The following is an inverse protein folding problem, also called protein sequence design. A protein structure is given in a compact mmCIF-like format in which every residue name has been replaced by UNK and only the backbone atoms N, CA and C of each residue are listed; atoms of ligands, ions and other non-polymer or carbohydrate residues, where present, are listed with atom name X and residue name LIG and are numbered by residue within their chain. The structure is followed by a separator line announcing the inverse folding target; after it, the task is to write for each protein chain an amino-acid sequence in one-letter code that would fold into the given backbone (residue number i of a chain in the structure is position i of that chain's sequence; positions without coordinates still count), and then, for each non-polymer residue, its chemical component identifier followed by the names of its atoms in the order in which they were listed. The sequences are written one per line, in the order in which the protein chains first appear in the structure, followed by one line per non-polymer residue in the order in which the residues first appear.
data_IF_078730018401
#
_entry.id   IF_078730018401
#
_cell.length_a   1.000
_cell.length_b   1.000
_cell.length_c   1.000
_cell.angle_alpha   90.00
_cell.angle_beta   90.00
_cell.angle_gamma   90.00
#
_symmetry.space_group_name_H-M   'P 1'
#
loop_
_entity.id
_entity.type
_entity.pdbx_description
1 polymer ?
#
# COMPACT_ATOMS: atom_id res chain seq x y z
N UNK A 1 65.54 -45.53 61.67
CA UNK A 1 65.46 -44.74 60.23
C UNK A 1 64.05 -45.98 59.81
N UNK A 2 63.44 -44.72 59.78
CA UNK A 2 62.08 -44.49 59.50
C UNK A 2 61.70 -44.21 57.75
N UNK A 3 61.04 -44.83 57.11
CA UNK A 3 60.98 -44.40 55.88
C UNK A 3 59.61 -44.47 55.74
N UNK A 4 58.76 -43.09 55.94
CA UNK A 4 57.42 -43.34 55.53
C UNK A 4 57.21 -43.33 54.02
N UNK A 5 56.05 -44.28 53.45
CA UNK A 5 55.07 -43.92 52.56
C UNK A 5 53.96 -43.12 52.08
N UNK A 6 54.22 -42.26 51.16
CA UNK A 6 53.51 -41.08 50.77
C UNK A 6 52.62 -42.25 49.78
N UNK A 7 50.94 -42.10 50.14
CA UNK A 7 50.17 -43.06 49.30
C UNK A 7 49.90 -41.75 48.06
N UNK A 8 49.67 -41.69 47.25
CA UNK A 8 49.31 -40.65 46.65
C UNK A 8 47.58 -41.47 45.87
N UNK A 9 46.20 -40.44 46.35
CA UNK A 9 45.34 -40.42 45.83
C UNK A 9 45.01 -40.17 44.16
N UNK A 10 44.64 -40.59 43.56
CA UNK A 10 44.47 -39.96 42.27
C UNK A 10 43.20 -39.93 41.98
N UNK A 11 42.26 -39.11 42.18
CA UNK A 11 40.60 -38.64 42.25
C UNK A 11 40.42 -38.31 40.79
N UNK A 12 40.00 -39.39 39.91
CA UNK A 12 39.33 -39.04 38.79
C UNK A 12 38.13 -38.08 38.41
N UNK A 13 38.26 -37.51 37.87
CA UNK A 13 37.57 -35.80 37.70
C UNK A 13 36.55 -36.70 36.33
N UNK A 14 35.43 -36.95 36.74
CA UNK A 14 34.43 -37.06 35.65
C UNK A 14 33.84 -35.59 34.56
N UNK A 15 34.72 -35.10 33.51
CA UNK A 15 34.41 -33.76 32.87
C UNK A 15 32.69 -34.74 32.10
N UNK A 16 31.86 -34.13 32.81
CA UNK A 16 30.34 -34.25 32.31
C UNK A 16 30.17 -33.29 30.99
N UNK A 17 30.14 -33.37 29.58
CA UNK A 17 30.05 -32.49 28.88
C UNK A 17 28.24 -31.72 28.92
N UNK A 18 28.45 -30.67 29.32
CA UNK A 18 26.89 -30.15 29.52
C UNK A 18 26.83 -29.53 27.78
N UNK A 19 26.05 -29.82 27.11
CA UNK A 19 25.43 -29.36 25.64
C UNK A 19 24.59 -27.99 26.18
N UNK A 20 25.10 -26.71 25.81
CA UNK A 20 24.32 -25.31 25.78
C UNK A 20 23.42 -25.42 25.05
N UNK A 21 21.96 -26.18 25.39
CA UNK A 21 20.61 -25.68 25.05
C UNK A 21 20.61 -24.48 24.45
N UNK A 22 20.91 -24.14 23.00
CA UNK A 22 21.17 -23.26 22.30
C UNK A 22 19.45 -22.87 22.71
N UNK A 23 19.48 -21.34 23.36
CA UNK A 23 18.05 -20.43 23.25
C UNK A 23 18.15 -20.05 22.04
N UNK A 24 17.11 -20.40 21.10
CA UNK A 24 16.76 -19.41 19.89
C UNK A 24 15.86 -18.29 20.67
N UNK A 25 16.49 -17.15 21.25
CA UNK A 25 16.33 -15.87 21.38
C UNK A 25 15.97 -15.26 19.79
N UNK A 26 14.75 -15.55 19.38
CA UNK A 26 13.79 -14.54 18.55
C UNK A 26 14.63 -13.20 18.95
N UNK A 27 15.19 -12.11 18.14
CA UNK A 27 14.93 -10.68 18.69
C UNK A 27 13.61 -10.53 18.57
N UNK A 28 13.39 -9.09 19.54
CA UNK A 28 12.10 -8.93 19.53
C UNK A 28 11.78 -8.39 18.56
N UNK A 29 10.40 -8.54 17.50
CA UNK A 29 9.85 -8.03 16.98
C UNK A 29 9.59 -6.73 16.96
N UNK A 30 10.04 -5.98 15.91
CA UNK A 30 10.10 -4.27 16.19
C UNK A 30 9.04 -3.89 17.01
N UNK A 31 8.89 -3.17 17.66
CA UNK A 31 7.60 -2.50 18.16
C UNK A 31 6.66 -1.12 17.24
N UNK A 32 6.42 -1.96 16.03
CA UNK A 32 5.90 -0.70 14.98
C UNK A 32 5.83 -1.72 13.78
N UNK A 33 5.70 -0.80 12.81
CA UNK A 33 5.82 -1.50 11.31
C UNK A 33 7.44 -0.94 10.90
N UNK A 34 7.72 -1.72 9.93
CA UNK A 34 8.55 -1.53 9.49
C UNK A 34 9.14 -0.09 8.69
N UNK A 35 10.23 0.18 8.72
CA UNK A 35 10.67 1.11 7.53
C UNK A 35 10.70 0.93 6.43
N UNK A 36 10.63 0.97 4.98
CA UNK A 36 10.44 0.10 3.68
C UNK A 36 11.86 1.08 2.86
N UNK A 37 12.20 0.23 1.80
CA UNK A 37 13.22 0.98 0.62
C UNK A 37 12.65 -0.27 -0.25
N UNK A 38 13.12 -0.34 -1.78
CA UNK A 38 13.27 -1.29 -2.58
C UNK A 38 14.52 -1.67 -2.87
N UNK A 39 14.43 -2.94 -3.32
CA UNK A 39 15.84 -3.41 -3.28
C UNK A 39 15.93 -4.37 -4.81
N UNK A 40 15.85 -4.23 -5.64
CA UNK A 40 16.18 -5.02 -7.05
C UNK A 40 14.28 -5.26 -7.33
N UNK A 41 13.40 -5.89 -6.96
CA UNK A 41 12.19 -6.11 -7.36
C UNK A 41 11.53 -6.70 -5.85
N UNK A 42 11.60 -6.20 -4.80
CA UNK A 42 11.52 -6.51 -3.56
C UNK A 42 11.48 -5.23 -2.91
N UNK A 43 10.51 -5.19 -1.97
CA UNK A 43 10.47 -4.13 -0.91
C UNK A 43 11.35 -5.24 0.28
N UNK A 44 12.05 -4.11 1.56
CA UNK A 44 12.63 -4.87 2.29
C UNK A 44 12.77 -3.46 3.25
N UNK A 45 13.07 -4.39 4.78
CA UNK A 45 13.57 -3.50 5.91
C UNK A 45 14.67 -2.73 5.82
N UNK A 46 14.98 -1.90 6.90
CA UNK A 46 15.61 -1.43 7.48
C UNK A 46 17.32 -2.41 7.56
N UNK A 47 17.05 -3.83 7.49
CA UNK A 47 18.03 -4.83 7.78
C UNK A 47 18.07 -5.87 6.28
N UNK A 48 17.25 -5.41 5.36
CA UNK A 48 17.23 -6.05 4.38
C UNK A 48 16.52 -6.77 4.05
N UNK A 49 15.79 -7.48 4.88
CA UNK A 49 15.14 -8.15 5.02
C UNK A 49 13.58 -8.20 4.04
N UNK A 50 13.31 -8.79 2.98
CA UNK A 50 12.17 -8.92 2.38
C UNK A 50 11.53 -9.12 3.07
N UNK A 51 10.20 -7.74 2.61
CA UNK A 51 8.48 -7.50 3.52
C UNK A 51 7.59 -7.43 2.58
N UNK A 52 6.42 -8.43 2.38
CA UNK A 52 5.23 -8.39 1.88
C UNK A 52 4.47 -7.70 2.18
N UNK A 53 3.81 -7.28 1.74
CA UNK A 53 2.74 -6.54 2.02
C UNK A 53 1.43 -7.18 2.45
N UNK A 54 0.81 -7.56 3.38
CA UNK A 54 -0.82 -8.43 2.93
C UNK A 54 -1.58 -7.49 3.96
N UNK A 55 -2.69 -6.86 3.72
CA UNK A 55 -3.92 -5.71 4.26
C UNK A 55 -4.70 -5.71 3.30
N UNK A 56 -5.43 -4.31 3.68
CA UNK A 56 -6.69 -4.06 2.97
C UNK A 56 -6.58 -2.92 2.91
N UNK A 57 -7.52 -2.02 2.24
CA UNK A 57 -8.63 -0.89 1.58
C UNK A 57 -9.29 -0.30 2.70
N UNK A 58 -8.90 0.82 3.36
CA UNK A 58 -9.84 1.42 4.32
C UNK A 58 -10.44 2.57 3.41
N UNK A 59 -11.29 2.66 3.09
CA UNK A 59 -12.13 3.37 1.85
C UNK A 59 -13.19 4.30 3.06
N UNK A 60 -13.48 5.69 2.67
CA UNK A 60 -14.00 6.47 3.04
C UNK A 60 -13.48 8.05 3.53
N UNK A 61 -12.29 7.69 3.21
CA UNK A 61 -11.30 9.08 3.56
C UNK A 61 -11.35 9.82 2.41
N UNK A 62 -11.50 9.16 1.27
CA UNK A 62 -11.65 10.49 0.45
C UNK A 62 -13.37 10.52 -0.32
N UNK A 63 -14.20 10.29 0.24
CA UNK A 63 -15.47 11.18 0.44
C UNK A 63 -15.76 11.34 1.41
N UNK A 64 -16.02 11.26 2.52
CA UNK A 64 -16.38 11.97 3.68
C UNK A 64 -16.41 13.15 4.30
N UNK A 65 -14.90 13.51 3.80
CA UNK A 65 -14.50 15.20 3.84
C UNK A 65 -15.69 15.98 2.69
N UNK A 66 -15.04 15.38 1.43
CA UNK A 66 -15.89 16.37 0.34
C UNK A 66 -17.37 15.93 -0.17
N UNK A 67 -18.02 14.78 0.90
CA UNK A 67 -19.41 15.02 0.88
C UNK A 67 -19.85 16.27 2.55
N UNK A 68 -18.78 16.52 3.48
CA UNK A 68 -19.26 17.07 4.55
C UNK A 68 -19.61 16.49 5.53
N UNK A 69 -19.20 15.18 6.31
CA UNK A 69 -19.79 14.37 7.47
C UNK A 69 -18.96 13.91 7.91
N UNK A 70 -17.93 13.79 7.70
CA UNK A 70 -16.36 13.41 8.44
C UNK A 70 -15.42 13.38 7.74
N UNK A 71 -14.21 12.74 8.59
CA UNK A 71 -12.71 12.90 8.25
C UNK A 71 -13.04 10.91 7.39
N UNK A 72 -13.58 10.25 7.84
CA UNK A 72 -13.78 8.72 7.79
C UNK A 72 -15.08 8.03 7.13
N UNK A 73 -15.05 7.21 6.75
CA UNK A 73 -16.50 6.46 7.11
C UNK A 73 -16.17 5.09 7.99
N UNK A 74 -16.62 5.18 9.10
CA UNK A 74 -16.80 4.37 10.29
C UNK A 74 -15.34 4.80 10.92
N UNK A 75 -15.31 4.08 12.15
CA UNK A 75 -14.50 4.63 13.36
C UNK A 75 -12.90 4.11 12.87
N UNK A 76 -12.15 5.27 13.15
CA UNK A 76 -10.41 5.23 13.50
C UNK A 76 -9.73 5.59 14.03
N UNK A 77 -9.97 4.82 15.29
CA UNK A 77 -9.51 5.00 16.64
C UNK A 77 -8.68 3.62 17.15
N UNK A 78 -7.96 3.46 18.49
CA UNK A 78 -7.02 2.32 18.12
C UNK A 78 -8.03 1.08 18.34
N UNK A 79 -9.43 0.93 18.65
CA UNK A 79 -10.33 -0.33 18.67
C UNK A 79 -10.27 -1.19 16.87
N UNK A 80 -10.33 0.10 16.31
CA UNK A 80 -10.57 -0.78 14.88
C UNK A 80 -9.20 -0.69 14.18
N UNK A 81 -8.38 0.26 14.32
CA UNK A 81 -6.88 -0.46 13.87
C UNK A 81 -6.56 -1.77 14.54
N UNK A 82 -6.63 -2.26 15.60
CA UNK A 82 -6.57 -3.56 16.39
C UNK A 82 -7.37 -4.87 16.00
N UNK A 83 -8.61 -3.97 15.23
CA UNK A 83 -9.24 -5.16 14.58
C UNK A 83 -8.73 -5.63 13.28
N UNK A 84 -8.11 -4.54 12.09
CA UNK A 84 -7.64 -4.78 10.87
C UNK A 84 -5.88 -5.84 11.51
N UNK A 85 -5.31 -5.45 12.42
CA UNK A 85 -4.02 -5.81 13.02
C UNK A 85 -4.04 -7.50 13.36
N UNK A 86 -5.68 -7.54 13.65
CA UNK A 86 -5.82 -9.29 14.29
C UNK A 86 -6.24 -9.90 13.04
N UNK A 87 -6.39 -9.72 11.80
CA UNK A 87 -5.96 -10.40 11.03
C UNK A 87 -4.70 -10.67 10.38
N UNK A 88 -3.58 -10.23 11.09
CA UNK A 88 -2.46 -10.56 11.01
C UNK A 88 -2.46 -9.67 9.53
N UNK A 89 -3.19 -8.40 9.25
CA UNK A 89 -2.13 -7.42 8.19
C UNK A 89 -1.29 -6.99 8.64
N UNK A 90 -0.36 -6.58 7.61
CA UNK A 90 0.80 -5.81 8.06
C UNK A 90 0.73 -3.89 7.11
N UNK A 91 -0.17 -3.88 6.50
CA UNK A 91 -0.45 -2.77 6.35
C UNK A 91 -2.07 -2.17 5.24
N UNK A 92 -2.36 -1.04 5.71
CA UNK A 92 -3.41 -0.42 4.93
C UNK A 92 -2.93 0.79 4.37
N UNK A 93 -4.08 0.43 3.12
CA UNK A 93 -3.87 1.74 2.03
C UNK A 93 -5.26 2.99 2.88
N UNK A 94 -4.88 4.03 2.56
CA UNK A 94 -5.49 5.04 2.84
C UNK A 94 -6.11 6.12 1.83
N UNK A 95 -7.09 5.94 1.16
CA UNK A 95 -7.45 6.78 0.00
C UNK A 95 -7.61 8.17 0.52
N UNK A 96 -6.93 9.50 -0.12
CA UNK A 96 -7.42 10.18 0.18
C UNK A 96 -7.99 11.48 -0.65
N UNK A 97 -8.08 12.42 -0.51
CA UNK A 97 -8.81 13.19 -1.91
C UNK A 97 -8.13 14.75 -1.05
N UNK A 98 -7.98 15.11 -2.97
CA UNK A 98 -7.15 16.43 -3.23
C UNK A 98 -7.82 17.57 -2.16
N UNK A 99 -9.17 17.64 -2.78
CA UNK A 99 -9.59 19.23 -2.05
C UNK A 99 -10.30 18.95 -0.63
N UNK A 100 -10.09 17.90 -0.42
CA UNK A 100 -10.31 18.23 1.44
C UNK A 100 -8.65 18.48 1.87
N UNK A 101 -7.52 17.74 0.98
CA UNK A 101 -6.24 18.00 1.85
C UNK A 101 -5.80 19.38 1.86
N UNK A 102 -5.87 19.88 0.32
CA UNK A 102 -5.20 21.40 0.46
C UNK A 102 -6.73 22.16 1.06
N UNK A 103 -7.88 21.77 1.17
CA UNK A 103 -9.04 22.59 1.52
C UNK A 103 -9.48 23.88 0.89
N UNK A 104 -9.70 23.52 -0.72
CA UNK A 104 -9.97 24.30 -1.59
C UNK A 104 -11.31 23.85 -1.93
N UNK A 105 -11.89 24.76 -3.25
CA UNK A 105 -12.91 24.39 -3.98
C UNK A 105 -14.34 24.49 -3.07
N UNK A 106 -14.33 25.08 -1.98
CA UNK A 106 -15.55 25.25 -1.14
C UNK A 106 -16.00 23.84 -0.55
N UNK A 107 -14.92 23.12 -0.17
CA UNK A 107 -15.52 22.13 1.00
C UNK A 107 -15.48 22.12 2.00
N UNK A 108 -15.87 21.64 3.12
CA UNK A 108 -16.04 21.79 4.32
C UNK A 108 -15.63 22.20 5.04
N UNK A 109 -14.94 23.95 5.82
CA UNK A 109 -13.85 23.52 6.19
C UNK A 109 -13.65 22.32 7.90
N UNK A 110 -14.71 22.22 8.36
CA UNK A 110 -15.05 21.39 9.31
C UNK A 110 -13.71 20.01 9.15
N UNK A 111 -13.71 20.09 8.16
CA UNK A 111 -13.65 18.55 7.08
C UNK A 111 -12.28 18.19 6.63
N UNK A 112 -11.76 19.29 5.90
CA UNK A 112 -10.70 19.90 5.18
C UNK A 112 -9.04 20.74 5.89
N UNK A 113 -8.59 20.95 4.92
CA UNK A 113 -6.98 21.66 5.41
C UNK A 113 -6.16 21.28 6.20
N UNK A 114 -6.44 21.82 7.43
CA UNK A 114 -5.04 21.53 8.39
C UNK A 114 -6.45 20.30 9.58
N UNK A 115 -7.57 20.63 9.60
CA UNK A 115 -8.62 19.60 10.17
C UNK A 115 -8.26 17.87 9.46
N UNK A 116 -8.65 18.06 8.26
CA UNK A 116 -8.22 16.65 7.51
C UNK A 116 -6.59 16.12 7.77
N UNK A 117 -5.70 16.97 7.52
CA UNK A 117 -4.63 16.73 7.28
C UNK A 117 -3.60 16.14 8.77
N UNK A 118 -4.68 16.79 9.75
CA UNK A 118 -4.18 16.38 11.32
C UNK A 118 -4.98 15.16 11.32
N UNK A 119 -6.46 14.83 11.17
CA UNK A 119 -6.79 13.50 11.28
C UNK A 119 -6.42 12.06 10.23
N UNK A 120 -5.87 12.60 8.95
CA UNK A 120 -5.16 11.69 8.20
C UNK A 120 -3.83 11.54 9.22
N UNK A 121 -2.88 11.93 9.89
CA UNK A 121 -1.71 11.71 10.64
C UNK A 121 -1.54 11.26 11.71
N UNK A 122 -2.72 11.67 12.23
CA UNK A 122 -3.33 10.92 13.53
C UNK A 122 -3.56 9.76 13.26
N UNK A 123 -4.19 9.15 12.07
CA UNK A 123 -4.37 7.75 11.92
C UNK A 123 -3.49 6.61 10.94
N UNK A 124 -2.51 7.56 10.77
CA UNK A 124 -1.18 7.10 10.17
C UNK A 124 -0.52 6.92 10.94
N UNK A 125 -0.50 7.91 12.34
CA UNK A 125 0.73 7.08 13.50
C UNK A 125 -0.01 6.23 14.10
N UNK A 126 -0.90 6.02 14.43
CA UNK A 126 -2.14 4.75 15.03
C UNK A 126 -1.60 3.83 13.98
N UNK A 127 -2.00 3.33 12.60
CA UNK A 127 -1.34 2.38 12.17
C UNK A 127 -0.20 1.96 12.28
N UNK A 128 1.27 3.12 12.25
CA UNK A 128 2.45 2.61 12.61
C UNK A 128 2.47 2.46 13.32
N UNK A 129 2.43 2.55 14.44
CA UNK A 129 2.49 2.36 16.36
C UNK A 129 2.07 0.37 16.22
N UNK A 130 0.66 0.04 15.74
CA UNK A 130 0.10 -0.90 15.21
C UNK A 130 1.05 -2.09 14.52
N UNK A 131 1.67 -1.67 14.18
CA UNK A 131 2.81 -2.48 13.04
C UNK A 131 2.03 -2.38 11.80
N UNK A 132 1.47 -1.73 11.23
CA UNK A 132 0.70 -1.62 10.14
C UNK A 132 1.51 -0.36 9.29
N UNK A 133 1.85 -0.72 8.07
CA UNK A 133 2.62 0.36 7.00
C UNK A 133 1.11 0.87 6.53
N UNK A 134 1.27 2.53 6.31
CA UNK A 134 0.66 3.01 5.67
C UNK A 134 0.66 3.13 3.85
N UNK A 135 -0.37 3.05 3.59
CA UNK A 135 -0.45 3.21 1.82
C UNK A 135 -1.10 4.63 1.58
N UNK A 136 -0.39 5.22 1.55
CA UNK A 136 -1.36 6.97 1.00
C UNK A 136 -1.61 7.16 -0.14
N UNK A 137 -2.45 7.11 -0.52
CA UNK A 137 -3.36 6.94 -2.36
C UNK A 137 -3.80 8.11 -2.30
N UNK A 138 -3.88 8.93 -3.46
CA UNK A 138 -4.46 9.82 -4.01
C UNK A 138 -5.80 9.43 -4.55
N UNK A 139 -6.74 9.26 -4.77
CA UNK A 139 -7.85 8.45 -4.90
C UNK A 139 -8.80 9.44 -5.62
N UNK A 140 -9.49 10.95 -5.38
CA UNK A 140 -9.67 11.69 -5.89
C UNK A 140 -9.52 13.02 -5.90
N UNK A 141 -9.40 13.41 -7.59
CA UNK A 141 -8.40 14.42 -7.85
C UNK A 141 -9.83 15.49 -8.84
N UNK A 142 -9.32 16.47 -8.97
CA UNK A 142 -10.38 17.39 -9.90
C UNK A 142 -10.02 18.84 -10.21
N UNK A 143 -9.97 18.96 -11.58
CA UNK A 143 -9.32 20.36 -12.40
C UNK A 143 -9.89 21.82 -11.89
N UNK A 144 -9.45 22.57 -11.73
CA UNK A 144 -9.94 23.93 -11.54
C UNK A 144 -10.36 24.22 -10.10
N UNK A 145 -11.97 24.61 -10.23
CA UNK A 145 -12.75 24.77 -8.75
C UNK A 145 -14.15 23.71 -8.61
N UNK A 146 -13.74 22.81 -9.31
CA UNK A 146 -14.56 21.60 -9.07
C UNK A 146 -14.29 21.05 -7.62
N UNK A 147 -15.41 20.32 -6.75
CA UNK A 147 -15.18 19.18 -5.62
C UNK A 147 -14.43 17.77 -6.08
N UNK A 148 -13.22 17.21 -5.82
CA UNK A 148 -13.07 15.83 -6.26
C UNK A 148 -14.64 14.95 -5.49
N UNK A 149 -15.02 14.95 -6.55
CA UNK A 149 -16.66 13.67 -5.87
C UNK A 149 -16.53 12.46 -7.05
N UNK A 150 -15.07 12.09 -6.81
CA UNK A 150 -15.26 10.82 -8.04
C UNK A 150 -13.65 10.78 -8.86
N UNK A 151 -13.65 9.59 -9.19
CA UNK A 151 -12.53 9.18 -9.98
C UNK A 151 -12.00 10.33 -11.22
N UNK A 152 -10.88 10.86 -11.28
CA UNK A 152 -10.71 11.78 -12.78
C UNK A 152 -10.01 10.83 -13.55
N UNK A 153 -10.05 10.79 -14.79
CA UNK A 153 -9.10 9.91 -15.54
C UNK A 153 -7.41 10.11 -15.49
N UNK A 154 -7.05 11.12 -15.21
CA UNK A 154 -5.79 11.30 -14.20
C UNK A 154 -5.67 12.27 -13.75
N UNK A 155 -4.51 12.32 -13.14
CA UNK A 155 -4.42 13.58 -11.66
C UNK A 155 -4.61 14.83 -12.50
N UNK A 156 -4.88 16.28 -12.14
CA UNK A 156 -5.02 17.38 -12.67
C UNK A 156 -3.26 17.86 -12.56
N UNK A 157 -3.39 19.23 -13.28
CA UNK A 157 -1.97 19.78 -12.92
C UNK A 157 -1.66 20.91 -12.47
N UNK A 158 -3.15 20.89 -12.13
CA UNK A 158 -3.96 22.42 -11.29
C UNK A 158 -3.30 22.32 -9.77
N UNK A 159 -3.67 20.93 -9.20
CA UNK A 159 -3.51 20.71 -7.75
C UNK A 159 -2.63 19.61 -7.69
N UNK A 160 -2.47 18.69 -8.14
CA UNK A 160 -1.81 17.30 -7.45
C UNK A 160 -0.84 17.31 -7.26
N UNK A 161 0.00 18.18 -8.36
CA UNK A 161 1.63 18.64 -8.13
C UNK A 161 1.91 19.05 -6.43
N UNK A 162 0.65 20.15 -6.08
CA UNK A 162 0.89 20.45 -4.53
C UNK A 162 0.41 20.02 -3.78
N UNK A 163 -0.39 18.94 -4.10
CA UNK A 163 -0.75 17.82 -2.84
C UNK A 163 0.46 16.80 -2.99
N UNK A 164 1.02 16.52 -3.59
CA UNK A 164 1.82 15.87 -3.28
C UNK A 164 3.63 15.92 -2.83
N UNK A 165 3.34 17.66 -2.99
CA UNK A 165 4.57 18.21 -2.20
C UNK A 165 4.33 18.19 -0.77
N UNK A 166 2.94 18.62 -0.27
CA UNK A 166 2.19 18.53 1.08
C UNK A 166 2.21 17.25 1.65
N UNK A 167 1.60 16.53 1.03
CA UNK A 167 1.68 15.00 1.68
C UNK A 167 2.98 14.78 1.96
N UNK A 168 4.25 14.60 0.71
CA UNK A 168 5.78 14.31 1.35
C UNK A 168 6.15 14.86 2.10
N UNK A 169 5.90 16.13 1.96
CA UNK A 169 6.88 17.26 2.78
C UNK A 169 6.18 16.68 4.43
N UNK A 170 5.33 16.32 4.51
CA UNK A 170 4.51 15.95 6.04
C UNK A 170 5.07 14.84 6.38
N UNK A 171 5.36 13.41 5.76
CA UNK A 171 5.83 12.38 5.76
C UNK A 171 7.28 11.74 5.16
N UNK A 172 8.22 12.68 4.70
CA UNK A 172 9.53 12.50 5.12
C UNK A 172 10.12 12.53 5.96
N UNK A 173 10.82 11.62 5.95
CA UNK A 173 11.69 10.39 6.85
C UNK A 173 11.01 9.43 8.09
N UNK A 174 9.46 8.99 7.28
CA UNK A 174 8.83 8.45 7.68
C UNK A 174 8.30 7.04 6.61
N UNK A 175 9.89 6.17 6.99
CA UNK A 175 9.56 5.28 5.37
C UNK A 175 8.44 4.39 5.55
N UNK A 176 7.52 4.32 6.91
CA UNK A 176 6.51 3.30 7.28
C UNK A 176 5.37 3.94 6.26
N UNK A 177 5.64 4.61 5.58
CA UNK A 177 4.92 5.27 4.79
C UNK A 177 4.98 5.46 2.87
N UNK A 178 4.28 4.51 2.46
CA UNK A 178 4.33 4.36 0.56
C UNK A 178 3.59 5.92 0.32
N UNK A 179 3.96 6.05 -0.98
CA UNK A 179 2.75 6.85 -1.25
C UNK A 179 2.07 6.29 -2.74
N UNK A 180 1.17 6.02 -3.11
CA UNK A 180 0.54 5.05 -4.33
C UNK A 180 -0.12 6.75 -5.13
N UNK A 181 0.47 7.01 -6.02
CA UNK A 181 0.48 8.14 -6.63
C UNK A 181 -0.85 8.66 -7.36
N UNK A 182 -1.53 7.68 -7.73
CA UNK A 182 -3.09 7.54 -8.52
C UNK A 182 -3.79 6.56 -8.23
N UNK A 183 -5.07 6.45 -8.05
CA UNK A 183 -5.21 5.63 -7.69
C UNK A 183 -5.84 4.63 -8.97
N UNK A 184 -6.60 5.28 -10.20
CA UNK A 184 -6.88 4.39 -11.08
C UNK A 184 -6.76 5.00 -12.40
N UNK A 185 -5.42 5.51 -13.43
CA UNK A 185 -5.35 6.55 -14.17
C UNK A 185 -6.14 5.52 -15.46
N UNK A 186 -7.20 6.10 -16.28
CA UNK A 186 -7.76 5.55 -17.61
C UNK A 186 -7.70 6.60 -18.53
N UNK A 187 -6.47 7.49 -18.73
CA UNK A 187 -6.23 8.09 -19.85
C UNK A 187 -6.91 7.39 -21.51
N UNK A 188 -7.02 8.63 -22.35
CA UNK A 188 -7.34 7.89 -23.38
C UNK A 188 -8.63 7.15 -23.93
N UNK A 189 -9.44 7.56 -23.28
CA UNK A 189 -11.23 6.75 -22.96
C UNK A 189 -10.83 5.33 -22.72
N UNK A 190 -10.21 5.42 -21.51
CA UNK A 190 -9.94 3.52 -20.80
C UNK A 190 -9.34 3.06 -21.80
N UNK A 191 -8.42 3.88 -23.38
CA UNK A 191 -7.84 2.48 -23.58
C UNK A 191 -6.13 2.04 -23.66
N UNK A 192 -5.21 1.19 -23.81
CA UNK A 192 -3.92 0.86 -23.63
C UNK A 192 -3.59 1.21 -24.96
N UNK A 193 -3.08 2.19 -24.77
CA UNK A 193 -2.48 3.11 -26.39
C UNK A 193 -1.09 3.40 -25.58
N UNK A 194 -0.22 3.80 -27.04
CA UNK A 194 0.92 4.61 -27.05
C UNK A 194 0.47 6.34 -26.61
N UNK A 195 -0.78 6.52 -26.68
CA UNK A 195 -0.86 7.76 -26.69
C UNK A 195 -1.69 7.76 -24.74
N UNK A 196 -2.16 6.81 -24.46
CA UNK A 196 -2.59 6.43 -22.80
C UNK A 196 -1.27 6.68 -22.41
N UNK A 197 -0.18 5.94 -22.44
CA UNK A 197 1.16 5.63 -21.86
C UNK A 197 1.79 6.88 -21.63
N UNK A 198 1.54 7.67 -23.30
CA UNK A 198 2.67 9.12 -23.06
C UNK A 198 1.71 10.17 -22.03
N UNK A 199 0.31 10.14 -22.12
CA UNK A 199 -0.38 11.06 -21.10
C UNK A 199 -0.20 10.58 -19.60
N UNK A 200 0.02 9.07 -19.52
CA UNK A 200 0.12 8.37 -18.34
C UNK A 200 1.78 9.13 -17.45
N UNK A 201 2.51 9.11 -18.03
CA UNK A 201 3.78 9.38 -18.60
C UNK A 201 4.17 10.89 -18.07
N UNK A 202 3.61 11.34 -19.09
CA UNK A 202 4.06 12.88 -19.33
C UNK A 202 2.90 13.84 -19.41
N UNK A 203 1.92 13.62 -18.78
CA UNK A 203 0.55 14.42 -18.67
C UNK A 203 0.68 15.78 -19.91
N UNK A 204 0.12 16.57 -19.70
CA UNK A 204 0.22 18.05 -20.40
C UNK A 204 -1.42 17.93 -21.10
N UNK A 205 -1.83 17.85 -22.36
CA UNK A 205 -3.12 17.72 -23.44
C UNK A 205 -3.12 16.31 -23.56
N UNK A 206 -4.09 15.74 -23.05
CA UNK A 206 -4.87 14.42 -23.18
C UNK A 206 -6.15 13.99 -23.91
N UNK A 207 -5.85 13.23 -24.42
CA UNK A 207 -7.48 12.23 -25.45
C UNK A 207 -8.27 12.32 -24.83
N UNK A 208 -9.52 12.95 -24.45
CA UNK A 208 -11.37 13.27 -23.82
C UNK A 208 -11.13 14.13 -22.56
N UNK A 209 -9.65 14.74 -22.56
CA UNK A 209 -10.00 15.35 -21.12
C UNK A 209 -9.95 16.67 -21.62
N UNK A 210 -10.68 17.58 -20.32
CA UNK A 210 -11.09 19.25 -20.83
C UNK A 210 -9.84 20.07 -19.70
N UNK A 211 -8.93 19.06 -18.89
CA UNK A 211 -7.53 19.61 -18.11
C UNK A 211 -6.58 19.31 -18.35
N UNK A 212 -5.33 19.84 -17.94
CA UNK A 212 -3.91 19.51 -18.48
C UNK A 212 -4.04 18.32 -17.38
N UNK A 213 -3.40 16.94 -17.78
CA UNK A 213 -3.04 16.36 -16.90
C UNK A 213 -1.30 16.51 -16.34
N UNK A 214 -1.19 16.37 -14.76
CA UNK A 214 -0.11 15.95 -14.34
C UNK A 214 0.22 14.64 -14.79
N UNK A 215 1.43 14.39 -15.20
CA UNK A 215 1.71 13.04 -15.54
C UNK A 215 2.99 12.32 -14.45
N UNK A 216 2.59 11.22 -14.23
CA UNK A 216 3.26 10.13 -13.04
C UNK A 216 4.83 10.77 -13.06
N UNK A 217 5.66 11.36 -13.62
CA UNK A 217 6.91 11.60 -13.65
C UNK A 217 6.86 13.10 -13.32
N UNK A 218 6.14 13.94 -13.54
CA UNK A 218 5.74 15.30 -12.66
C UNK A 218 5.53 15.14 -11.20
N UNK A 219 4.98 14.34 -10.87
CA UNK A 219 4.41 13.49 -9.74
C UNK A 219 5.63 13.00 -8.95
N UNK A 220 6.34 12.22 -9.27
CA UNK A 220 7.39 11.56 -8.92
C UNK A 220 8.03 12.81 -8.32
N UNK A 221 8.35 13.54 -9.34
CA UNK A 221 9.22 15.06 -9.29
C UNK A 221 8.97 15.80 -7.81
N UNK A 222 7.24 16.42 -7.69
CA UNK A 222 7.06 16.58 -7.14
C UNK A 222 7.41 16.52 -5.38
N UNK A 223 7.57 14.80 -4.82
CA UNK A 223 7.94 14.13 -3.98
C UNK A 223 9.22 13.92 -3.90
N UNK A 224 10.16 13.91 -4.96
CA UNK A 224 11.66 14.30 -4.32
C UNK A 224 12.05 15.60 -4.48
N UNK A 225 11.15 16.72 -4.76
CA UNK A 225 11.56 17.70 -4.67
C UNK A 225 11.55 18.10 -3.12
N UNK A 226 10.96 17.64 -2.24
CA UNK A 226 10.70 18.03 -0.91
C UNK A 226 11.85 17.20 0.17
N UNK A 227 12.35 16.33 -0.54
CA UNK A 227 13.91 15.36 0.04
C UNK A 227 13.24 14.28 0.30
N UNK A 228 11.58 13.75 0.36
CA UNK A 228 11.18 12.27 0.46
C UNK A 228 12.00 11.03 0.04
N UNK A 229 12.21 10.18 0.68
CA UNK A 229 12.92 9.30 0.37
C UNK A 229 11.96 7.98 0.13
N UNK A 230 10.53 8.44 0.53
CA UNK A 230 9.23 6.73 0.39
C UNK A 230 9.65 6.23 -0.46
N UNK A 231 9.10 5.29 -0.65
CA UNK A 231 8.45 4.14 -1.88
C UNK A 231 7.39 5.19 -2.19
N UNK A 232 7.34 4.95 -3.73
CA UNK A 232 6.62 5.71 -3.94
C UNK A 232 5.96 4.34 -5.32
N UNK A 233 4.21 4.33 -4.96
CA UNK A 233 3.49 2.90 -6.00
C UNK A 233 2.89 3.81 -6.98
N UNK A 234 2.87 3.46 -8.02
CA UNK A 234 2.00 3.88 -9.64
C UNK A 234 1.53 2.87 -10.00
N UNK A 235 0.40 2.88 -10.48
CA UNK A 235 -0.62 2.10 -11.00
C UNK A 235 -0.84 2.82 -12.57
N UNK A 236 -0.78 1.48 -13.22
CA UNK A 236 -0.58 1.38 -14.57
C UNK A 236 -2.06 1.94 -15.58
N UNK A 237 -2.59 1.78 -16.69
CA UNK A 237 -3.60 2.37 -17.13
C UNK A 237 -4.90 1.43 -17.10
N UNK A 238 -6.13 1.80 -17.32
CA UNK A 238 -7.45 1.07 -17.81
C UNK A 238 -7.40 0.69 -15.99
N UNK A 239 -7.68 1.64 -15.69
CA UNK A 239 -8.50 2.02 -14.00
C UNK A 239 -6.92 0.86 -13.17
N UNK A 240 -5.55 0.86 -13.36
CA UNK A 240 -4.57 0.52 -12.88
C UNK A 240 -4.89 -1.62 -13.12
N UNK A 241 -5.12 -1.61 -13.98
CA UNK A 241 -5.89 -2.61 -14.71
C UNK A 241 -4.40 -3.26 -15.80
N UNK A 242 -4.04 -2.38 -16.28
CA UNK A 242 -2.83 -2.62 -16.75
C UNK A 242 -1.61 -2.18 -16.68
N UNK A 243 -0.53 -3.08 -17.10
CA UNK A 243 0.52 -3.50 -16.81
C UNK A 243 1.97 -3.06 -18.18
N UNK A 244 1.06 -3.45 -19.14
CA UNK A 244 1.74 -3.99 -20.78
C UNK A 244 2.76 -2.98 -20.94
N UNK A 245 2.77 -1.11 -20.86
CA UNK A 245 3.80 -0.37 -21.49
C UNK A 245 4.35 0.21 -19.66
N UNK A 246 4.21 -0.22 -18.64
CA UNK A 246 4.66 -0.03 -17.28
C UNK A 246 6.00 0.55 -17.34
N UNK A 247 6.62 -0.81 -17.80
CA UNK A 247 8.54 -0.59 -17.59
C UNK A 247 8.65 -0.08 -19.15
N UNK A 248 8.35 0.26 -19.59
CA UNK A 248 8.70 1.35 -21.06
C UNK A 248 8.70 2.81 -20.67
N UNK A 249 7.51 2.97 -19.90
CA UNK A 249 6.80 4.37 -19.67
C UNK A 249 7.06 5.24 -18.42
N UNK A 250 7.80 3.71 -17.60
CA UNK A 250 8.37 3.78 -15.65
C UNK A 250 9.13 5.20 -15.65
N UNK A 251 8.70 6.14 -14.84
CA UNK A 251 9.39 7.61 -14.55
C UNK A 251 10.49 6.77 -13.65
N UNK A 252 11.46 8.27 -14.47
CA UNK A 252 12.80 8.13 -13.81
C UNK A 252 12.68 8.71 -12.43
N UNK A 253 13.14 8.08 -11.48
CA UNK A 253 13.20 8.44 -9.64
C UNK A 253 15.12 8.18 -9.34
N UNK A 254 15.52 8.93 -9.42
CA UNK A 254 17.08 9.41 -8.84
C UNK A 254 17.28 8.63 -7.77
N UNK A 255 16.19 7.99 -6.80
CA UNK A 255 16.49 7.36 -5.78
C UNK A 255 16.58 5.39 -6.16
N UNK A 256 15.48 5.21 -7.18
CA UNK A 256 14.95 4.08 -7.76
C UNK A 256 14.22 2.95 -6.74
N UNK A 257 13.42 3.96 -6.30
CA UNK A 257 12.48 4.02 -4.89
C UNK A 257 11.15 3.67 -5.29
N UNK A 258 10.58 3.47 -6.25
CA UNK A 258 9.53 2.51 -7.63
C UNK A 258 8.84 1.68 -7.27
N UNK A 259 7.74 1.06 -7.00
CA UNK A 259 6.92 -0.05 -6.84
C UNK A 259 5.70 -0.05 -8.12
N UNK A 260 5.53 -0.82 -8.63
CA UNK A 260 4.30 -0.95 -9.52
C UNK A 260 3.11 -1.06 -8.77
N UNK A 261 2.14 -0.68 -8.94
CA UNK A 261 0.89 -0.78 -8.61
C UNK A 261 -0.22 -1.40 -9.45
N UNK A 262 -0.79 -2.20 -8.86
CA UNK A 262 -1.70 -3.14 -9.87
C UNK A 262 -3.22 -3.50 -9.27
N UNK A 263 -4.04 -2.89 -9.46
CA UNK A 263 -5.62 -3.74 -9.38
C UNK A 263 -6.39 -4.19 -10.18
N UNK A 264 -6.97 -5.60 -9.80
CA UNK A 264 -7.37 -6.45 -10.17
C UNK A 264 -8.56 -7.11 -9.34
N UNK A 265 -9.96 -7.40 -10.02
CA UNK A 265 -11.52 -7.94 -9.62
C UNK A 265 -11.71 -9.21 -10.68
N UNK A 266 -12.64 -9.75 -10.57
CA UNK A 266 -13.17 -10.70 -11.27
C UNK A 266 -13.80 -10.22 -12.73
N UNK A 267 -14.18 -8.71 -12.91
CA UNK A 267 -14.72 -8.38 -13.64
C UNK A 267 -13.68 -7.37 -14.48
N UNK A 268 -12.68 -7.17 -14.13
CA UNK A 268 -11.52 -6.51 -15.20
C UNK A 268 -11.05 -7.36 -16.00
N UNK A 269 -10.72 -6.70 -17.35
CA UNK A 269 -10.49 -6.95 -18.63
C UNK A 269 -9.38 -7.90 -18.57
N UNK A 270 -8.15 -7.59 -17.87
CA UNK A 270 -6.83 -9.35 -17.16
C UNK A 270 -7.22 -9.73 -15.84
N UNK A 271 -8.25 -10.60 -16.09
CA UNK A 271 -9.11 -11.46 -15.17
C UNK A 271 -8.72 -12.99 -15.19
N UNK A 272 -7.76 -13.22 -16.33
CA UNK A 272 -7.00 -14.64 -16.51
C UNK A 272 -5.15 -15.08 -15.85
N UNK A 273 -5.27 -16.01 -15.89
CA UNK A 273 -3.76 -16.42 -15.48
C UNK A 273 -2.90 -15.89 -16.52
N UNK A 274 -3.86 -15.89 -17.81
CA UNK A 274 -2.52 -16.02 -18.99
C UNK A 274 -2.33 -14.54 -18.77
N UNK A 275 -3.19 -13.85 -18.92
CA UNK A 275 -3.19 -12.32 -18.74
C UNK A 275 -1.78 -11.76 -17.86
N UNK A 276 -2.26 -12.32 -16.35
CA UNK A 276 -1.25 -11.95 -15.26
C UNK A 276 -0.09 -12.29 -16.05
N UNK A 277 0.40 -13.73 -16.12
CA UNK A 277 1.64 -13.78 -16.64
C UNK A 277 2.34 -13.09 -18.04
N UNK A 278 1.26 -12.25 -18.82
CA UNK A 278 1.89 -11.53 -19.88
C UNK A 278 1.83 -10.11 -19.83
N UNK A 279 0.86 -9.80 -18.81
CA UNK A 279 1.15 -8.33 -18.65
C UNK A 279 1.78 -8.15 -17.35
N UNK A 280 1.71 -8.58 -16.05
CA UNK A 280 2.39 -8.37 -14.61
C UNK A 280 3.26 -8.78 -14.30
N UNK A 281 3.56 -10.54 -15.14
CA UNK A 281 4.84 -10.99 -14.37
C UNK A 281 6.00 -10.18 -14.71
N UNK A 282 6.39 -9.88 -16.22
CA UNK A 282 7.60 -9.13 -16.39
C UNK A 282 7.76 -8.24 -15.91
N UNK A 283 6.79 -7.15 -15.02
CA UNK A 283 7.37 -5.93 -13.96
C UNK A 283 7.58 -6.55 -12.79
N UNK A 284 6.96 -7.58 -12.53
CA UNK A 284 7.35 -8.69 -10.98
C UNK A 284 8.81 -8.71 -10.69
N UNK A 285 8.99 -9.21 -12.26
CA UNK A 285 10.79 -9.73 -12.54
C UNK A 285 11.65 -8.34 -11.95
N UNK A 286 11.15 -6.96 -12.51
CA UNK A 286 12.27 -5.80 -12.34
C UNK A 286 11.99 -5.23 -11.11
N UNK A 287 10.64 -4.57 -10.60
CA UNK A 287 10.38 -3.93 -9.55
C UNK A 287 9.66 -4.68 -8.18
N UNK A 288 9.37 -3.80 -7.39
CA UNK A 288 8.38 -4.84 -6.24
C UNK A 288 6.89 -4.94 -6.83
N UNK A 289 5.86 -5.54 -7.23
CA UNK A 289 4.44 -5.62 -7.81
C UNK A 289 3.70 -5.77 -6.36
N UNK A 290 2.96 -4.49 -6.47
CA UNK A 290 2.06 -4.45 -5.47
C UNK A 290 0.62 -4.45 -5.69
N UNK A 291 -0.36 -5.27 -5.60
CA UNK A 291 -1.78 -5.49 -6.04
C UNK A 291 -2.32 -5.02 -4.56
N UNK A 292 -2.68 -3.52 -5.41
CA UNK A 292 -3.10 -2.10 -4.65
C UNK A 292 -4.81 -2.38 -3.88
N UNK A 293 -5.53 -3.06 -5.59
CA UNK A 293 -6.71 -3.37 -4.92
C UNK A 293 -6.77 -4.72 -5.64
N UNK A 294 -7.59 -5.15 -5.03
CA UNK A 294 -8.09 -7.26 -5.33
C UNK A 294 -9.62 -7.38 -4.45
N UNK A 295 -10.37 -7.82 -5.87
CA UNK A 295 -11.82 -7.93 -5.37
C UNK A 295 -12.23 -9.07 -5.89
N UNK A 296 -13.59 -9.69 -5.46
CA UNK A 296 -14.79 -10.30 -6.39
C UNK A 296 -16.14 -9.86 -6.00
N UNK A 297 -16.38 -9.48 -7.18
CA UNK A 297 -18.04 -8.86 -6.67
C UNK A 297 -19.26 -10.05 -6.76
N UNK A 298 -19.18 -11.74 -7.39
CA UNK A 298 -20.27 -12.22 -6.75
C UNK A 298 -20.29 -13.15 -5.83
N UNK A 299 -19.44 -12.53 -4.62
CA UNK A 299 -20.05 -13.40 -3.65
C UNK A 299 -19.01 -14.35 -3.30
N UNK A 300 -18.28 -14.99 -4.12
CA UNK A 300 -17.05 -15.41 -4.79
C UNK A 300 -15.82 -15.92 -3.62
N UNK A 301 -14.97 -16.51 -4.07
CA UNK A 301 -13.63 -16.27 -3.61
C UNK A 301 -12.72 -17.54 -4.09
N UNK A 302 -12.80 -17.96 -5.20
CA UNK A 302 -11.99 -18.90 -6.09
C UNK A 302 -10.86 -17.19 -7.12
N UNK A 303 -11.22 -16.66 -7.48
CA UNK A 303 -10.51 -15.75 -8.09
C UNK A 303 -9.68 -14.74 -7.16
N UNK A 304 -10.10 -14.33 -5.98
CA UNK A 304 -9.21 -13.85 -4.97
C UNK A 304 -8.14 -14.92 -4.89
N UNK A 305 -8.70 -15.54 -4.36
CA UNK A 305 -7.66 -16.86 -3.82
C UNK A 305 -6.95 -17.37 -4.99
N UNK A 306 -6.92 -17.66 -6.44
CA UNK A 306 -6.17 -17.90 -7.57
C UNK A 306 -5.40 -16.50 -7.58
N UNK A 307 -5.88 -15.64 -7.57
CA UNK A 307 -4.61 -14.34 -8.17
C UNK A 307 -3.64 -14.15 -6.37
N UNK A 308 -4.08 -14.43 -5.18
CA UNK A 308 -3.43 -14.66 -4.22
C UNK A 308 -2.46 -15.22 -4.19
N UNK A 309 -2.74 -16.71 -4.61
CA UNK A 309 -1.64 -17.82 -4.96
C UNK A 309 -0.65 -17.35 -6.09
N UNK A 310 -1.07 -16.91 -6.98
CA UNK A 310 -0.40 -15.93 -8.20
C UNK A 310 1.08 -15.26 -7.66
N UNK A 311 0.13 -14.06 -7.07
CA UNK A 311 0.85 -13.11 -5.73
C UNK A 311 2.27 -14.02 -5.62
N UNK A 312 1.59 -15.23 -4.17
CA UNK A 312 2.86 -15.13 -3.39
C UNK A 312 3.57 -16.19 -4.14
N UNK A 313 3.16 -17.19 -5.24
CA UNK A 313 4.32 -17.27 -5.64
C UNK A 313 5.61 -16.94 -6.45
N UNK A 314 5.35 -15.19 -6.68
CA UNK A 314 6.05 -14.20 -7.46
C UNK A 314 6.64 -13.48 -5.70
N UNK A 315 6.14 -13.85 -4.66
CA UNK A 315 6.51 -12.78 -3.80
C UNK A 315 6.05 -11.62 -3.99
N UNK A 316 4.68 -11.26 -4.47
CA UNK A 316 4.53 -10.28 -4.45
C UNK A 316 3.13 -9.91 -3.37
N UNK A 317 2.83 -8.12 -3.27
CA UNK A 317 2.31 -7.68 -1.63
C UNK A 317 0.54 -7.49 -2.58
N UNK A 318 -0.36 -7.77 -1.41
CA UNK A 318 -1.62 -7.44 -2.18
C UNK A 318 -2.34 -7.09 -0.80
N UNK A 319 -3.38 -6.26 -1.57
CA UNK A 319 -4.26 -5.57 -0.41
C UNK A 319 -5.78 -5.61 -0.69
N UNK A 320 -6.77 -6.01 0.07
CA UNK A 320 -8.27 -6.22 -0.27
C UNK A 320 -8.87 -5.23 -0.28
N UNK A 321 -9.94 -5.53 -1.63
CA UNK A 321 -10.94 -4.33 -1.82
C UNK A 321 -12.78 -4.70 -0.68
N UNK A 322 -12.69 -4.51 0.20
CA UNK A 322 -12.36 -3.07 1.33
C UNK A 322 -12.92 -3.54 2.24
N UNK A 323 -12.38 -2.73 3.84
CA UNK A 323 -12.67 -3.00 5.13
C UNK A 323 -13.56 -2.03 5.56
N UNK A 324 -15.07 -2.17 5.08
CA UNK A 324 -16.18 -1.84 4.96
C UNK A 324 -17.51 -2.51 5.51
N UNK A 325 -18.54 -1.66 6.02
CA UNK A 325 -19.45 -2.50 6.05
C UNK A 325 -21.18 -1.93 5.49
N UNK A 326 -20.46 -1.67 4.18
CA UNK A 326 -21.76 -1.39 3.53
C UNK A 326 -23.32 -2.31 2.62
N UNK A 327 -22.98 -3.54 3.65
CA UNK A 327 -23.63 -4.53 2.42
C UNK A 327 -23.35 -4.55 1.10
N UNK A 328 -22.54 -4.72 0.46
CA UNK A 328 -22.12 -5.20 -0.74
C UNK A 328 -21.07 -6.06 -0.81
N UNK A 329 -21.05 -6.95 -2.00
CA UNK A 329 -20.14 -8.29 -1.98
C UNK A 329 -18.91 -8.16 -1.56
N UNK A 330 -18.63 -7.09 -2.21
CA UNK A 330 -17.15 -6.29 -2.03
C UNK A 330 -16.32 -6.51 -0.13
N UNK A 331 -17.41 -6.19 0.98
CA UNK A 331 -17.43 -6.04 1.91
C UNK A 331 -16.52 -6.71 2.66
N UNK A 332 -15.39 -6.84 3.20
CA UNK A 332 -14.60 -7.57 4.13
C UNK A 332 -15.38 -8.21 5.55
N UNK A 333 -15.60 -7.09 6.33
CA UNK A 333 -16.25 -7.21 7.41
C UNK A 333 -17.74 -7.26 7.67
N UNK A 334 -18.35 -7.99 8.24
CA UNK A 334 -20.00 -7.65 8.89
C UNK A 334 -19.93 -6.62 9.85
N UNK A 335 -18.29 -6.33 10.85
CA UNK A 335 -18.81 -4.85 11.92
C UNK A 335 -17.57 -4.98 11.88
N UNK A 336 -17.30 -3.48 12.41
CA UNK A 336 -15.61 -2.69 12.45
C UNK A 336 -14.76 -3.40 13.41
N UNK A 337 -16.04 -4.46 14.16
CA UNK A 337 -14.88 -4.99 15.59
C UNK A 337 -14.24 -6.17 14.64
N UNK A 338 -13.95 -6.44 13.30
CA UNK A 338 -13.28 -7.39 12.68
C UNK A 338 -13.82 -8.80 12.38
N UNK A 339 -15.01 -9.02 12.87
CA UNK A 339 -16.36 -9.77 12.45
C UNK A 339 -16.04 -9.76 10.90
N UNK A 340 -15.37 -10.71 9.95
CA UNK A 340 -15.42 -11.28 8.61
C UNK A 340 -16.94 -11.59 8.53
N UNK A 341 -17.00 -11.24 6.93
CA UNK A 341 -17.94 -11.41 5.97
C UNK A 341 -17.44 -13.13 5.56
N UNK A 342 -18.40 -13.43 5.11
CA UNK A 342 -17.88 -15.10 4.41
C UNK A 342 -16.79 -14.82 3.25
N UNK A 343 -17.02 -13.61 2.49
CA UNK A 343 -15.77 -13.30 1.61
C UNK A 343 -14.42 -12.82 2.25
N UNK A 344 -14.63 -12.00 2.99
CA UNK A 344 -13.44 -11.51 3.93
C UNK A 344 -12.66 -12.43 5.25
N UNK A 345 -13.56 -13.59 5.38
CA UNK A 345 -13.22 -15.19 5.95
C UNK A 345 -11.36 -15.60 5.50
N UNK A 346 -11.74 -15.11 3.88
CA UNK A 346 -10.82 -15.85 3.26
C UNK A 346 -9.79 -15.18 3.14
N UNK A 347 -9.71 -13.59 3.12
CA UNK A 347 -8.42 -12.74 3.26
C UNK A 347 -7.99 -12.94 4.87
N UNK A 348 -8.83 -13.09 6.04
CA UNK A 348 -8.37 -13.21 7.44
C UNK A 348 -7.70 -14.81 7.42
N UNK A 349 -7.81 -15.48 6.53
CA UNK A 349 -7.58 -16.93 6.59
C UNK A 349 -5.78 -16.73 6.07
N UNK A 350 -5.68 -15.99 4.80
CA UNK A 350 -4.87 -15.88 3.80
C UNK A 350 -3.44 -14.97 4.72
N UNK A 351 -4.02 -14.24 5.50
CA UNK A 351 -3.20 -13.41 5.97
C UNK A 351 -2.55 -13.86 7.52
N UNK A 352 -3.34 -14.62 7.98
CA UNK A 352 -2.47 -15.26 9.11
C UNK A 352 -2.38 -16.70 8.80
N UNK A 353 -1.32 -17.34 7.42
CA UNK A 353 -0.73 -18.22 6.99
C UNK A 353 0.62 -18.31 6.31
#
# INVERSE_FOLDING_TARGET
MTVQHRVALIVAALAGCRNPAGSSGGAPSPTGAPALHVQGNRLVDEAGRPVRLRGVNRSGTEYACAQGWGFFDGPSDSTSVRAIASWHANAVRVPLNETCWLGINGVAPAYSGDNYRRAVADYVALLNRTGLVAILDLHWSAAGTAVALGQAPMPDRDHTPEFWRQVAAAYKGNDRVIFDLFNEPFPDNNADTPEAWRCWRDGGTCVGMSYQAAGMQELVDSVRSTGATNVVMIGGVQYAATLSSWLASKPADPLGNLAASWHIYNFSWCNTLTCWDGDAAPVAQQVPLVLGELGEDDRGSSFVTALMDWMDSRQGSYLAWSWDVWGQALDLIASYDGTPTPYGQTFKTRFGS
#
